data_IF_762843954869
#
_entry.id   IF_762843954869
#
_cell.length_a   1.000
_cell.length_b   1.000
_cell.length_c   1.000
_cell.angle_alpha   90.00
_cell.angle_beta   90.00
_cell.angle_gamma   90.00
#
_symmetry.space_group_name_H-M   'P 1'
#
loop_
_entity.id
_entity.type
_entity.pdbx_description
1 polymer ?
#
# COMPACT_ATOMS: atom_id res chain seq x y z
N UNK A 1 -10.31 7.39 -14.92
CA UNK A 1 -8.93 6.58 -14.22
C UNK A 1 -9.28 6.60 -12.81
N UNK A 2 -9.53 5.63 -12.31
CA UNK A 2 -10.00 4.72 -10.94
C UNK A 2 -8.74 4.62 -10.12
N UNK A 3 -8.29 4.58 -9.04
CA UNK A 3 -7.20 4.47 -7.70
C UNK A 3 -7.45 3.70 -6.56
N UNK A 4 -7.12 2.39 -6.35
CA UNK A 4 -7.72 1.29 -5.38
C UNK A 4 -6.49 1.87 -4.61
N UNK A 5 -6.35 2.12 -3.14
CA UNK A 5 -5.39 2.05 -2.42
C UNK A 5 -5.59 0.75 -1.66
N UNK A 6 -4.48 -0.49 -1.05
CA UNK A 6 -5.32 -1.29 -0.14
C UNK A 6 -4.03 -1.06 0.90
N UNK A 7 -4.64 -1.07 1.79
CA UNK A 7 -3.76 -0.73 3.24
C UNK A 7 -3.59 -2.46 3.91
N UNK A 8 -2.61 -2.09 4.52
CA UNK A 8 -1.95 -3.39 5.75
C UNK A 8 -2.93 -4.06 6.11
N UNK A 9 -2.99 -5.36 6.26
CA UNK A 9 -4.04 -6.21 7.10
C UNK A 9 -4.11 -5.06 8.16
N UNK A 10 -4.87 -5.34 9.33
CA UNK A 10 -5.23 -4.47 10.25
C UNK A 10 -5.26 -3.33 10.73
N UNK A 11 -5.08 -2.18 9.56
CA UNK A 11 -4.39 -0.88 9.36
C UNK A 11 -5.75 -0.32 9.85
N UNK A 12 -5.82 0.38 11.25
CA UNK A 12 -6.90 1.58 11.21
C UNK A 12 -6.97 2.65 10.06
N UNK A 13 -7.99 2.83 9.77
CA UNK A 13 -8.26 3.90 8.83
C UNK A 13 -9.24 4.76 9.54
N UNK A 14 -8.75 5.32 10.42
CA UNK A 14 -9.93 5.79 11.43
C UNK A 14 -9.31 6.85 12.44
N UNK A 15 -9.91 8.75 12.48
CA UNK A 15 -9.69 9.43 13.01
C UNK A 15 -9.03 9.43 14.54
N UNK A 16 -9.35 8.35 15.09
CA UNK A 16 -9.94 8.01 16.57
C UNK A 16 -8.17 7.43 17.05
N UNK A 17 -7.84 6.62 16.27
CA UNK A 17 -6.81 5.41 16.79
C UNK A 17 -5.91 4.97 15.42
N UNK A 18 -5.43 6.18 14.74
CA UNK A 18 -5.15 5.54 13.11
C UNK A 18 -3.78 5.31 13.08
N UNK A 19 -3.20 3.83 12.42
CA UNK A 19 -2.28 3.69 11.89
C UNK A 19 -1.25 4.50 11.00
N UNK A 20 -0.13 4.98 10.92
CA UNK A 20 0.64 5.44 10.59
C UNK A 20 1.01 5.67 9.30
N UNK A 21 0.31 4.43 8.25
CA UNK A 21 0.31 4.34 6.95
C UNK A 21 -1.25 4.38 6.39
N UNK A 22 -2.07 4.53 7.20
CA UNK A 22 -3.47 5.37 7.10
C UNK A 22 -3.70 6.49 7.34
N UNK A 23 -3.13 7.41 8.32
CA UNK A 23 -2.70 8.30 8.45
C UNK A 23 -2.35 9.69 6.83
N UNK A 24 -0.90 8.44 6.98
CA UNK A 24 -0.08 9.24 5.09
C UNK A 24 -1.26 8.66 4.39
N UNK A 25 -1.88 7.56 4.15
CA UNK A 25 -2.79 7.50 2.75
C UNK A 25 -3.51 8.84 3.14
N UNK A 26 -4.17 8.57 4.32
CA UNK A 26 -5.93 9.85 4.57
C UNK A 26 -5.31 11.18 3.67
N UNK A 27 -3.70 11.73 4.52
CA UNK A 27 -3.30 13.05 4.02
C UNK A 27 -3.12 13.60 2.45
N UNK A 28 -2.51 12.08 2.25
CA UNK A 28 -2.16 12.49 0.53
C UNK A 28 -3.57 12.28 -0.28
N UNK A 29 -3.96 11.40 -0.16
CA UNK A 29 -5.33 11.47 -0.92
C UNK A 29 -6.24 12.45 -0.76
N UNK A 30 -6.49 13.36 0.44
CA UNK A 30 -7.16 14.45 1.05
C UNK A 30 -6.52 15.51 -0.26
N UNK A 31 -5.35 15.73 -0.11
CA UNK A 31 -3.98 16.66 -1.33
C UNK A 31 -4.55 16.24 -2.44
N UNK A 32 -4.51 15.02 -3.30
CA UNK A 32 -4.78 15.12 -4.31
C UNK A 32 -5.71 15.26 -5.08
N UNK A 33 -5.34 15.71 -6.68
CA UNK A 33 -6.23 16.21 -7.73
C UNK A 33 -7.48 14.74 -8.19
N UNK A 34 -6.83 13.63 -8.05
CA UNK A 34 -7.95 12.72 -8.11
C UNK A 34 -8.69 11.87 -6.50
N UNK A 35 -8.48 12.84 -5.65
CA UNK A 35 -9.38 12.68 -4.66
C UNK A 35 -10.89 11.85 -4.38
N UNK A 36 -11.60 12.30 -5.82
CA UNK A 36 -12.82 11.84 -5.71
C UNK A 36 -12.62 10.61 -6.30
N UNK A 37 -11.59 10.03 -7.47
CA UNK A 37 -11.15 8.86 -7.88
C UNK A 37 -10.62 7.65 -6.63
N UNK A 38 -9.97 8.04 -5.91
CA UNK A 38 -9.55 7.34 -4.86
C UNK A 38 -10.34 6.48 -4.26
N UNK A 39 -10.14 5.13 -4.01
CA UNK A 39 -11.12 4.49 -3.18
C UNK A 39 -10.02 3.22 -2.04
N UNK A 40 -10.16 3.41 -0.39
CA UNK A 40 -9.19 3.11 -0.26
C UNK A 40 -9.97 1.72 0.49
N UNK A 41 -8.94 0.27 0.53
CA UNK A 41 -9.50 -0.58 1.09
C UNK A 41 -8.63 -1.27 2.48
N UNK A 42 -9.35 -1.48 3.38
CA UNK A 42 -9.06 -1.90 4.54
C UNK A 42 -9.77 -2.86 5.26
N UNK A 43 -9.02 -3.07 6.70
CA UNK A 43 -10.00 -4.11 7.49
C UNK A 43 -9.73 -3.05 8.67
N UNK A 44 -10.61 -2.39 9.31
CA UNK A 44 -10.93 -1.86 10.68
C UNK A 44 -12.64 -2.05 11.42
N UNK A 45 -11.90 -2.32 12.74
CA UNK A 45 -13.24 -2.47 13.67
C UNK A 45 -13.75 -1.07 14.05
N UNK A 46 -13.45 -0.08 13.72
CA UNK A 46 -13.55 1.09 14.45
C UNK A 46 -14.69 1.79 13.78
N UNK A 47 -15.51 2.24 14.09
CA UNK A 47 -17.06 3.06 13.19
C UNK A 47 -16.50 4.32 12.48
N UNK A 48 -15.41 5.17 13.46
CA UNK A 48 -15.43 6.60 12.55
C UNK A 48 -13.85 6.12 11.51
N UNK A 49 -14.50 6.35 10.36
CA UNK A 49 -13.35 6.43 9.05
C UNK A 49 -13.32 7.74 8.80
N UNK A 50 -11.89 7.97 8.11
CA UNK A 50 -11.32 9.51 7.64
C UNK A 50 -12.29 9.59 6.37
N UNK A 51 -12.58 11.06 6.16
CA UNK A 51 -13.20 11.41 4.69
C UNK A 51 -12.96 10.83 3.87
N UNK A 52 -12.65 9.72 3.45
CA UNK A 52 -12.43 9.52 2.35
C UNK A 52 -13.16 8.49 1.77
N UNK A 53 -13.53 8.33 0.41
CA UNK A 53 -14.35 6.36 0.27
C UNK A 53 -13.78 5.51 0.42
N UNK A 54 -13.93 4.95 1.47
CA UNK A 54 -13.26 3.89 2.30
C UNK A 54 -14.21 2.10 2.01
N UNK A 55 -13.14 1.45 1.66
CA UNK A 55 -14.07 -0.06 1.80
C UNK A 55 -13.85 -0.77 2.91
N UNK A 56 -14.28 -1.03 3.79
CA UNK A 56 -14.09 -1.92 4.71
C UNK A 56 -14.24 -3.56 4.55
N UNK A 57 -12.69 -4.30 4.44
CA UNK A 57 -12.89 -5.36 3.82
C UNK A 57 -12.57 -6.28 5.68
N UNK A 58 -13.96 -7.25 5.39
CA UNK A 58 -14.53 -7.76 6.37
C UNK A 58 -13.77 -9.18 6.86
N UNK A 59 -13.47 -9.72 7.20
CA UNK A 59 -12.64 -11.21 7.54
C UNK A 59 -13.89 -12.02 8.40
N UNK A 60 -13.94 -13.40 8.35
CA UNK A 60 -14.76 -14.10 8.56
C UNK A 60 -14.70 -14.14 10.26
N UNK A 61 -15.15 -14.70 11.03
CA UNK A 61 -14.63 -14.98 12.47
C UNK A 61 -14.14 -15.82 12.83
N UNK A 62 -13.95 -17.09 12.04
CA UNK A 62 -13.54 -18.46 12.18
C UNK A 62 -12.47 -18.25 10.38
N UNK A 63 -11.27 -19.03 10.79
CA UNK A 63 -11.24 -19.25 9.00
C UNK A 63 -9.98 -20.35 9.10
N UNK A 64 -9.70 -20.99 8.52
CA UNK A 64 -8.46 -22.13 8.32
C UNK A 64 -7.81 -21.35 7.68
N UNK A 65 -6.26 -21.07 7.34
CA UNK A 65 -4.97 -20.27 6.81
C UNK A 65 -4.74 -19.26 7.31
N UNK A 66 -4.12 -18.44 6.20
CA UNK A 66 -3.71 -17.30 6.69
C UNK A 66 -4.50 -16.06 6.25
N UNK A 67 -4.79 -15.80 7.16
CA UNK A 67 -5.41 -14.20 7.71
C UNK A 67 -5.44 -13.41 6.21
N UNK A 68 -3.73 -12.87 6.30
CA UNK A 68 -3.44 -12.25 4.99
C UNK A 68 -3.84 -12.68 3.74
N UNK A 69 -3.69 -14.06 3.30
CA UNK A 69 -4.13 -14.63 2.36
C UNK A 69 -5.53 -14.51 2.07
N UNK A 70 -6.35 -14.75 2.69
CA UNK A 70 -7.83 -13.93 2.78
C UNK A 70 -8.35 -12.97 2.97
N UNK A 71 -7.35 -11.84 3.42
CA UNK A 71 -7.55 -10.06 3.15
C UNK A 71 -7.35 -9.67 1.79
N UNK A 72 -6.49 -10.24 1.14
CA UNK A 72 -6.00 -9.77 0.17
C UNK A 72 -7.21 -10.58 -1.20
N UNK A 73 -7.05 -11.92 -0.88
CA UNK A 73 -8.45 -12.10 -2.13
C UNK A 73 -9.79 -11.74 -1.84
N UNK A 74 -10.68 -11.06 -0.72
CA UNK A 74 -11.55 -10.19 -0.72
C UNK A 74 -11.41 -8.83 -1.31
N UNK A 75 -9.71 -8.39 -1.02
CA UNK A 75 -9.95 -7.20 -2.02
C UNK A 75 -9.73 -7.34 -3.18
N UNK A 76 -9.57 -8.62 -4.14
CA UNK A 76 -9.48 -8.77 -5.30
C UNK A 76 -10.63 -8.99 -5.75
N UNK A 77 -11.74 -9.58 -4.95
CA UNK A 77 -13.09 -9.54 -5.39
C UNK A 77 -13.84 -8.75 -5.18
N UNK A 78 -13.37 -7.63 -4.42
CA UNK A 78 -13.96 -6.02 -4.60
C UNK A 78 -13.43 -5.11 -5.65
N UNK A 79 -12.00 -5.17 -5.65
CA UNK A 79 -11.84 -4.89 -7.20
C UNK A 79 -11.95 -5.40 -8.46
N UNK A 80 -12.72 -6.58 -8.42
CA UNK A 80 -12.66 -6.83 -9.96
C UNK A 80 -14.33 -6.25 -10.23
N UNK A 81 -15.17 -5.56 -8.77
CA UNK A 81 -16.43 -4.83 -9.05
C UNK A 81 -15.81 -3.57 -9.11
N UNK A 82 -14.78 -2.83 -8.30
CA UNK A 82 -14.35 -1.77 -8.80
C UNK A 82 -13.87 -1.07 -9.98
N UNK A 83 -12.98 -2.25 -10.51
CA UNK A 83 -12.11 -2.24 -12.15
C UNK A 83 -11.74 -1.02 -11.94
N UNK A 84 -10.65 -0.31 -11.13
CA UNK A 84 -9.68 0.58 -10.79
C UNK A 84 -8.77 0.44 -11.95
N UNK A 85 -8.09 1.16 -12.57
CA UNK A 85 -6.81 1.40 -13.44
C UNK A 85 -5.66 1.07 -12.87
N UNK A 86 -5.16 1.83 -11.53
CA UNK A 86 -3.97 1.46 -10.50
C UNK A 86 -4.18 1.01 -9.00
N UNK A 87 -3.78 -0.13 -9.09
CA UNK A 87 -3.95 -0.96 -7.74
C UNK A 87 -2.63 -0.15 -6.78
N UNK A 88 -2.86 0.70 -5.77
CA UNK A 88 -1.66 0.77 -4.79
C UNK A 88 -1.45 0.54 -3.84
N UNK A 89 -0.06 -0.26 -2.83
CA UNK A 89 -0.26 -1.68 -2.20
C UNK A 89 0.49 -0.40 -1.28
N UNK A 90 0.38 -0.55 0.09
CA UNK A 90 1.24 0.30 1.30
C UNK A 90 1.95 -1.03 1.87
N UNK A 91 3.10 -1.25 2.36
CA UNK A 91 3.96 -1.76 3.05
C UNK A 91 4.00 -3.14 3.48
N UNK A 92 3.34 -3.76 2.31
CA UNK A 92 3.15 -5.38 1.88
C UNK A 92 3.26 -6.06 0.59
N UNK A 93 4.73 -6.02 0.25
CA UNK A 93 5.14 -6.83 -0.93
C UNK A 93 4.58 -7.93 -0.92
N UNK A 94 4.20 -8.38 -0.58
CA UNK A 94 3.88 -10.17 -0.35
C UNK A 94 2.77 -9.88 -1.19
N UNK A 95 1.62 -9.02 -0.73
CA UNK A 95 0.87 -8.71 -1.89
C UNK A 95 0.45 -8.22 -3.07
N UNK A 96 1.81 -8.30 -3.70
CA UNK A 96 2.21 -7.77 -4.82
C UNK A 96 2.07 -9.29 -5.74
N UNK A 97 2.56 -10.15 -5.47
CA UNK A 97 2.47 -11.88 -6.09
C UNK A 97 1.13 -12.08 -6.00
N UNK A 98 0.31 -11.92 -4.96
CA UNK A 98 -1.32 -12.61 -4.72
C UNK A 98 -2.28 -11.89 -5.90
N UNK A 99 -1.44 -10.56 -6.07
CA UNK A 99 -2.79 -9.45 -6.49
C UNK A 99 -2.29 -10.00 -8.43
N UNK A 100 -0.94 -9.44 -8.62
CA UNK A 100 -1.04 -9.90 -10.02
C UNK A 100 -1.23 -11.18 -10.59
N UNK A 101 -1.58 -12.12 -9.56
CA UNK A 101 -1.37 -13.87 -10.27
C UNK A 101 -2.89 -13.67 -10.83
N UNK A 102 -3.81 -12.80 -10.13
CA UNK A 102 -4.91 -13.11 -10.13
C UNK A 102 -5.72 -11.31 -11.30
N UNK A 103 -5.49 -10.50 -11.00
CA UNK A 103 -5.86 -8.97 -11.93
C UNK A 103 -4.25 -9.06 -12.69
N UNK A 104 -4.95 -8.70 -14.23
CA UNK A 104 -3.47 -9.02 -15.42
C UNK A 104 -3.51 -7.64 -15.79
N UNK A 105 -4.79 -6.64 -15.59
CA UNK A 105 -5.01 -5.73 -16.60
C UNK A 105 -4.73 -3.86 -16.03
N UNK A 106 -4.44 -4.49 -14.15
CA UNK A 106 -4.04 -3.33 -13.25
C UNK A 106 -2.48 -2.86 -13.64
N UNK A 107 -2.81 -1.58 -13.20
CA UNK A 107 -1.06 -1.00 -13.12
C UNK A 107 -1.42 -0.71 -11.82
N UNK A 108 0.25 -1.86 -11.42
CA UNK A 108 0.25 -1.72 -9.79
C UNK A 108 1.69 -0.86 -9.10
N UNK A 109 1.46 -0.29 -8.36
CA UNK A 109 2.57 0.26 -7.45
C UNK A 109 2.47 -0.08 -5.74
N UNK A 110 3.74 0.07 -5.41
CA UNK A 110 4.05 -0.41 -4.42
C UNK A 110 5.05 0.95 -3.47
N UNK A 111 4.01 0.76 -2.36
CA UNK A 111 5.05 2.20 -1.03
C UNK A 111 5.52 0.97 -0.21
N UNK A 112 7.04 1.63 0.39
CA UNK A 112 7.58 1.22 1.54
C UNK A 112 7.34 2.44 2.61
N UNK A 113 7.20 2.09 3.88
CA UNK A 113 7.50 3.28 5.06
C UNK A 113 8.26 2.54 6.13
N UNK A 114 8.95 1.29 5.60
CA UNK A 114 9.54 0.89 6.15
C UNK A 114 10.93 0.13 5.57
N UNK A 115 12.22 -0.21 6.10
CA UNK A 115 12.87 -1.29 6.02
C UNK A 115 12.23 -2.22 4.93
N UNK A 116 12.53 -2.50 3.44
CA UNK A 116 12.55 -3.35 2.44
C UNK A 116 12.59 -4.47 3.00
N UNK A 117 14.02 -4.66 3.57
CA UNK A 117 14.46 -6.16 3.73
C UNK A 117 13.95 -6.97 4.64
N UNK A 118 13.36 -6.07 6.01
CA UNK A 118 12.46 -6.39 6.82
C UNK A 118 11.08 -7.23 6.52
N UNK A 119 10.72 -6.85 5.17
CA UNK A 119 9.25 -7.46 4.85
C UNK A 119 9.64 -8.75 3.98
N UNK A 120 8.56 -9.65 4.17
CA UNK A 120 8.16 -10.47 3.41
C UNK A 120 7.34 -10.13 2.27
N UNK A 121 8.29 -10.68 1.35
CA UNK A 121 7.96 -10.34 -0.66
C UNK A 121 9.13 -9.34 -1.09
N UNK A 122 10.19 -8.98 0.35
CA UNK A 122 11.28 -8.22 -0.62
C UNK A 122 12.14 -8.58 0.14
N UNK A 123 12.14 -9.25 1.11
CA UNK A 123 13.58 -9.65 1.79
C UNK A 123 14.80 -10.26 1.11
N UNK A 124 14.40 -11.17 -0.08
CA UNK A 124 15.30 -11.83 -0.82
C UNK A 124 15.75 -10.68 -1.98
N UNK A 125 16.88 -11.25 -2.61
CA UNK A 125 16.80 -10.46 -3.98
C UNK A 125 16.02 -10.96 -5.05
N UNK A 126 15.30 -11.81 -5.26
CA UNK A 126 14.82 -12.51 -5.98
C UNK A 126 13.28 -12.43 -6.03
N UNK A 127 13.01 -11.72 -4.90
CA UNK A 127 11.47 -11.03 -4.37
C UNK A 127 11.77 -9.37 -4.51
N UNK A 128 12.83 -9.02 -4.56
CA UNK A 128 12.90 -7.54 -5.06
C UNK A 128 12.80 -7.54 -6.55
N UNK A 129 13.55 -8.74 -7.30
CA UNK A 129 13.67 -8.36 -8.80
C UNK A 129 12.09 -8.92 -9.57
N UNK A 130 11.38 -9.59 -8.59
CA UNK A 130 10.07 -9.89 -9.37
C UNK A 130 9.42 -8.41 -8.72
N UNK A 131 9.31 -7.56 -7.69
CA UNK A 131 8.32 -6.06 -7.60
C UNK A 131 9.35 -5.61 -8.73
N UNK A 132 10.58 -5.65 -9.17
CA UNK A 132 10.91 -4.45 -10.13
C UNK A 132 10.36 -5.13 -11.78
N UNK A 133 9.90 -6.43 -11.69
CA UNK A 133 9.47 -6.63 -12.97
C UNK A 133 8.15 -6.61 -13.12
N UNK A 134 6.99 -6.79 -11.85
CA UNK A 134 5.65 -6.64 -12.10
C UNK A 134 4.98 -5.04 -11.66
N UNK A 135 5.50 -4.85 -10.82
CA UNK A 135 4.85 -3.21 -9.89
C UNK A 135 5.33 -2.06 -11.52
N UNK A 136 4.37 -1.00 -11.52
CA UNK A 136 5.08 0.14 -12.46
C UNK A 136 5.77 1.07 -11.87
N UNK A 137 5.59 1.42 -10.48
CA UNK A 137 6.22 2.06 -9.67
C UNK A 137 6.44 1.67 -8.03
N UNK A 138 7.65 1.78 -7.99
CA UNK A 138 8.21 1.40 -6.45
C UNK A 138 8.54 2.55 -5.55
N UNK A 139 7.85 2.71 -4.59
CA UNK A 139 8.45 4.00 -3.79
C UNK A 139 8.73 4.27 -2.37
N UNK A 140 9.27 4.80 -1.87
CA UNK A 140 10.48 4.45 -0.84
C UNK A 140 10.01 6.24 0.05
N UNK A 141 9.82 6.06 1.43
CA UNK A 141 9.64 7.43 1.98
C UNK A 141 11.28 8.17 2.41
N UNK A 142 12.27 7.51 1.84
CA UNK A 142 13.76 8.35 2.29
C UNK A 142 14.48 7.28 0.88
N UNK A 143 16.08 7.99 1.02
CA UNK A 143 17.04 7.86 0.55
C UNK A 143 17.53 6.46 0.51
N UNK A 144 17.36 6.04 2.13
CA UNK A 144 17.71 4.98 2.60
C UNK A 144 17.13 4.19 2.44
N UNK A 145 15.96 3.85 2.36
CA UNK A 145 15.08 2.82 2.61
C UNK A 145 14.98 2.27 0.63
N UNK A 146 15.19 3.25 -0.07
CA UNK A 146 15.79 3.10 -1.30
C UNK A 146 17.16 1.98 -2.06
N UNK A 147 17.73 2.84 -0.93
CA UNK A 147 19.06 2.16 -1.14
C UNK A 147 19.45 0.46 -0.43
N UNK A 148 18.50 0.78 0.63
CA UNK A 148 18.44 -0.61 0.56
C UNK A 148 17.54 -2.03 0.19
N UNK A 149 16.44 -1.29 -0.44
CA UNK A 149 15.88 -1.96 -1.48
C UNK A 149 16.74 -2.79 -2.28
N UNK A 150 17.78 -2.04 -2.76
CA UNK A 150 18.59 -1.79 -3.87
C UNK A 150 20.19 -2.80 -3.53
N UNK A 151 20.56 -3.63 -2.36
CA UNK A 151 21.43 -4.18 -1.47
C UNK A 151 21.36 -5.60 -2.45
N UNK A 152 22.32 -6.27 -3.16
CA UNK A 152 22.75 -7.20 -4.00
C UNK A 152 21.91 -7.21 -5.32
N UNK A 153 21.51 -6.17 -5.52
CA UNK A 153 20.98 -6.41 -7.06
C UNK A 153 21.71 -5.43 -8.06
N UNK A 154 21.55 -6.16 -8.98
CA UNK A 154 22.50 -5.59 -10.21
C UNK A 154 22.42 -3.64 -10.90
N UNK A 155 23.50 -3.09 -11.21
CA UNK A 155 23.52 -1.75 -11.22
C UNK A 155 22.56 -1.57 -12.17
N UNK A 156 22.11 -2.39 -13.07
CA UNK A 156 21.63 -1.67 -13.85
C UNK A 156 19.83 -1.45 -13.32
N UNK A 157 19.64 -1.57 -12.34
CA UNK A 157 18.20 -1.39 -11.37
C UNK A 157 18.49 -0.06 -10.68
N UNK A 158 19.76 0.58 -10.50
CA UNK A 158 19.55 1.67 -9.54
C UNK A 158 19.64 2.80 -10.60
N UNK A 159 18.91 2.86 -11.58
CA UNK A 159 18.86 3.72 -12.10
C UNK A 159 17.43 3.78 -12.86
N UNK A 160 16.58 2.41 -12.52
CA UNK A 160 15.24 2.09 -13.20
C UNK A 160 14.15 3.34 -12.60
N UNK A 161 13.91 4.24 -13.50
CA UNK A 161 12.48 4.98 -13.60
C UNK A 161 11.58 4.39 -12.85
N UNK A 162 11.19 3.35 -12.36
CA UNK A 162 10.38 2.44 -11.96
C UNK A 162 10.52 2.97 -9.86
N UNK A 163 11.78 3.27 -9.69
CA UNK A 163 11.76 3.76 -8.61
C UNK A 163 12.19 5.02 -7.95
N UNK A 164 10.84 5.45 -7.30
CA UNK A 164 10.85 6.80 -6.95
C UNK A 164 11.63 6.90 -5.07
N UNK A 165 11.95 8.32 -4.57
CA UNK A 165 11.75 8.61 -3.15
C UNK A 165 10.50 9.22 -3.42
N UNK A 166 9.24 9.58 -2.08
CA UNK A 166 8.64 10.19 -1.98
C UNK A 166 8.60 10.40 -0.29
N UNK A 167 9.41 11.86 0.06
CA UNK A 167 9.31 11.82 1.71
C UNK A 167 7.82 12.11 2.77
N UNK A 168 8.25 11.67 3.61
CA UNK A 168 6.89 11.65 4.11
C UNK A 168 7.00 12.97 5.05
N UNK A 169 5.72 14.07 4.99
CA UNK A 169 5.79 15.09 5.70
C UNK A 169 4.88 15.26 6.51
N UNK A 170 5.01 15.56 7.89
CA UNK A 170 3.80 15.69 9.06
C UNK A 170 3.09 17.01 7.97
N UNK A 171 2.14 17.21 8.31
CA UNK A 171 1.62 18.81 9.03
C UNK A 171 1.97 19.08 10.63
N UNK A 172 1.96 19.61 10.47
CA UNK A 172 1.89 20.63 11.90
C UNK A 172 0.78 20.72 12.57
N UNK A 173 -0.07 19.45 13.79
CA UNK A 173 -0.97 19.99 14.16
C UNK A 173 -0.84 21.05 14.74
N UNK A 174 -1.97 21.71 14.94
CA UNK A 174 -2.04 22.95 15.80
C UNK A 174 -1.86 22.38 17.35
N UNK A 175 -0.82 22.45 17.95
CA UNK A 175 -1.02 22.49 19.42
C UNK A 175 -1.46 23.83 19.99
N UNK A 176 -2.90 23.54 20.14
CA UNK A 176 -3.57 24.06 21.06
C UNK A 176 -3.22 24.14 22.51
N UNK A 177 -1.65 24.72 22.98
CA UNK A 177 -1.35 25.41 24.17
C UNK A 177 -2.96 25.19 24.87
N UNK A 178 -3.01 24.11 26.29
CA UNK A 178 -3.38 24.70 26.93
C UNK A 178 -2.84 25.33 28.01
#
# INVERSE_FOLDING_TARGET
>A
MKISILLPYKENFSPEYPGAVSLFVYETSKKSLYRKKITVFGSTNLKKKFAIKYNNITLPKYSIGSQTKIYVNRFINLEKKNKSSIIEIHNRPSYVKIISSKIKKNVISIYFHNDPLSMDGSKSVNDRKFLLNKCHKIIFNSNWSKKRFLEGLENRFVNSNKLSVFYQSASRGSVSLI
#
